data_IF_844390935642
#
_entry.id   IF_844390935642
#
_cell.length_a   1.000
_cell.length_b   1.000
_cell.length_c   1.000
_cell.angle_alpha   90.00
_cell.angle_beta   90.00
_cell.angle_gamma   90.00
#
_symmetry.space_group_name_H-M   'P 1'
#
loop_
_entity.id
_entity.type
_entity.pdbx_description
1 polymer ?
#
# COMPACT_ATOMS: atom_id res chain seq x y z
N UNK A 1 33.69 -25.11 -1.85
CA UNK A 1 33.08 -23.37 -1.99
C UNK A 1 31.76 -23.28 -2.38
N UNK A 2 30.84 -23.33 -1.69
CA UNK A 2 29.69 -23.06 -1.84
C UNK A 2 29.30 -21.66 -1.88
N UNK A 3 29.07 -21.51 -3.52
CA UNK A 3 27.44 -19.93 -3.78
C UNK A 3 26.63 -20.12 -2.94
N UNK A 4 26.47 -19.28 -2.09
CA UNK A 4 25.07 -18.98 -1.31
C UNK A 4 24.76 -17.91 -2.45
N UNK A 5 23.87 -18.85 -3.00
CA UNK A 5 22.58 -17.62 -4.02
C UNK A 5 21.61 -17.30 -2.91
N UNK A 6 22.12 -16.16 -2.31
CA UNK A 6 21.46 -14.83 -1.65
C UNK A 6 20.89 -14.16 -2.69
N UNK A 7 19.52 -13.73 -2.55
CA UNK A 7 19.04 -12.93 -3.15
C UNK A 7 19.58 -11.36 -2.92
N UNK A 8 19.55 -10.08 -4.15
CA UNK A 8 20.02 -9.44 -4.03
C UNK A 8 19.38 -7.91 -4.50
N UNK A 9 19.45 -6.97 -3.72
CA UNK A 9 18.25 -6.18 -3.82
C UNK A 9 19.10 -4.54 -4.46
N UNK A 10 18.62 -4.16 -5.22
CA UNK A 10 19.34 -2.81 -6.07
C UNK A 10 18.54 -1.74 -5.92
N UNK A 11 19.29 -0.90 -4.96
CA UNK A 11 17.96 0.47 -4.26
C UNK A 11 18.88 1.41 -5.11
N UNK A 12 17.97 2.11 -5.42
CA UNK A 12 17.95 3.29 -6.75
C UNK A 12 17.29 4.35 -5.92
N UNK A 13 17.81 5.83 -5.54
CA UNK A 13 16.63 6.59 -5.30
C UNK A 13 16.86 7.94 -6.61
N UNK A 14 15.55 8.80 -6.76
CA UNK A 14 15.64 10.09 -7.39
C UNK A 14 15.28 11.44 -6.83
N UNK A 15 16.40 11.97 -6.40
CA UNK A 15 17.54 12.29 -7.10
C UNK A 15 18.58 11.35 -6.67
N UNK A 16 19.68 11.04 -6.53
CA UNK A 16 20.67 9.69 -6.81
C UNK A 16 21.45 10.64 -5.16
N UNK A 17 21.99 9.56 -4.56
CA UNK A 17 22.75 10.16 -3.66
C UNK A 17 22.34 10.10 -2.42
N UNK A 18 21.12 9.54 -1.82
CA UNK A 18 20.35 9.69 -0.89
C UNK A 18 21.37 8.21 0.10
N UNK A 19 20.75 8.73 1.44
CA UNK A 19 21.92 7.99 2.38
C UNK A 19 20.68 6.88 2.41
N UNK A 20 20.73 5.07 2.51
CA UNK A 20 20.07 4.56 2.78
C UNK A 20 20.15 3.71 4.03
N UNK A 21 18.96 3.51 4.60
CA UNK A 21 18.81 3.04 5.68
C UNK A 21 18.29 1.60 5.87
N UNK A 22 18.46 0.69 6.57
CA UNK A 22 17.53 -0.55 6.65
C UNK A 22 17.11 0.09 7.51
N UNK A 23 16.15 -0.64 8.18
CA UNK A 23 15.57 -0.27 9.58
C UNK A 23 14.81 -1.78 9.87
N UNK A 24 14.85 -2.07 11.16
CA UNK A 24 14.17 -3.73 11.31
C UNK A 24 12.85 -3.64 11.98
N UNK A 25 12.15 -4.44 11.82
CA UNK A 25 10.43 -4.44 11.89
C UNK A 25 10.57 -4.62 13.30
N UNK A 26 11.38 -5.48 14.17
CA UNK A 26 11.44 -6.26 15.68
C UNK A 26 11.95 -5.03 16.48
N UNK A 27 13.37 -4.92 16.21
CA UNK A 27 14.22 -4.21 16.89
C UNK A 27 13.82 -2.84 16.67
N UNK A 28 13.32 -1.76 15.72
CA UNK A 28 13.48 -0.81 15.13
C UNK A 28 14.84 -0.37 15.05
N UNK A 29 15.96 -1.01 15.13
CA UNK A 29 17.83 -0.62 14.54
C UNK A 29 17.47 -0.39 13.33
N UNK A 30 18.23 1.02 13.13
CA UNK A 30 18.22 1.42 12.23
C UNK A 30 19.79 1.54 11.77
N UNK A 31 19.78 0.94 11.06
CA UNK A 31 21.24 0.66 10.06
C UNK A 31 21.57 1.81 8.68
N UNK A 32 22.68 2.09 8.98
CA UNK A 32 23.36 2.91 7.34
C UNK A 32 23.60 1.98 6.61
N UNK A 33 23.19 1.81 5.11
CA UNK A 33 23.67 0.67 4.30
C UNK A 33 24.50 1.70 3.56
N UNK A 34 24.21 2.51 3.01
CA UNK A 34 25.18 3.38 1.58
C UNK A 34 24.51 4.31 0.94
N UNK A 35 24.98 5.35 0.34
CA UNK A 35 24.31 6.11 -1.09
C UNK A 35 24.24 5.46 -1.95
N UNK A 36 22.41 5.65 -2.08
CA UNK A 36 22.06 5.23 -3.52
C UNK A 36 22.81 5.76 -4.80
N UNK A 37 22.87 4.77 -5.82
CA UNK A 37 22.22 3.40 -5.80
C UNK A 37 23.25 2.35 -4.88
N UNK A 38 22.58 1.94 -4.19
CA UNK A 38 23.46 0.82 -3.55
C UNK A 38 22.87 -0.56 -3.34
N UNK A 39 23.74 -1.94 -3.33
CA UNK A 39 23.25 -3.13 -3.70
C UNK A 39 22.58 -3.67 -2.28
N UNK A 40 22.43 -4.15 -1.72
CA UNK A 40 21.78 -4.88 -0.61
C UNK A 40 22.24 -6.72 -0.90
N UNK A 41 22.76 -7.11 0.30
CA UNK A 41 22.79 -8.63 0.01
C UNK A 41 21.28 -9.37 0.96
N UNK A 42 20.59 -10.47 0.56
CA UNK A 42 19.75 -10.72 1.60
C UNK A 42 20.61 -10.96 2.64
N UNK A 43 20.16 -10.64 4.21
CA UNK A 43 20.38 -10.89 5.41
C UNK A 43 19.32 -11.71 5.70
N UNK A 44 19.18 -13.39 6.32
CA UNK A 44 18.60 -14.25 6.85
C UNK A 44 17.73 -13.68 8.24
N UNK A 45 18.53 -12.25 9.05
CA UNK A 45 17.64 -11.66 10.12
C UNK A 45 16.57 -10.94 9.90
N UNK A 46 16.58 -10.02 8.55
CA UNK A 46 15.82 -8.81 7.98
C UNK A 46 14.12 -10.11 7.99
N UNK A 47 14.44 -10.98 8.25
CA UNK A 47 12.91 -11.87 7.36
C UNK A 47 12.24 -11.48 6.18
N UNK A 48 11.13 -11.83 5.67
CA UNK A 48 10.73 -11.29 4.78
C UNK A 48 9.81 -10.05 4.17
N UNK A 49 9.97 -8.99 5.22
CA UNK A 49 9.54 -7.67 5.43
C UNK A 49 10.69 -6.86 6.18
N UNK A 50 10.84 -6.26 5.62
CA UNK A 50 11.91 -4.65 6.08
C UNK A 50 11.55 -3.52 5.68
N UNK A 51 11.90 -2.56 6.52
CA UNK A 51 12.08 -1.04 6.14
C UNK A 51 12.96 -0.71 5.48
N UNK A 52 13.30 0.35 4.52
CA UNK A 52 14.14 1.07 3.57
C UNK A 52 13.64 2.99 3.73
N UNK A 53 14.68 3.21 4.30
CA UNK A 53 14.64 4.56 4.68
C UNK A 53 15.95 5.49 3.99
N UNK A 54 15.02 6.37 3.34
CA UNK A 54 15.75 7.06 2.27
C UNK A 54 16.15 8.44 2.89
N UNK A 55 17.17 8.84 3.20
CA UNK A 55 16.99 10.95 3.41
C UNK A 55 18.15 11.33 3.02
N UNK A 56 17.71 12.61 2.48
CA UNK A 56 19.05 13.51 1.68
C UNK A 56 18.59 14.74 1.73
N UNK A 57 19.93 16.06 2.58
CA UNK A 57 19.37 17.10 2.54
C UNK A 57 18.50 17.84 1.21
N UNK A 58 17.85 19.01 1.62
CA UNK A 58 16.82 19.62 0.83
C UNK A 58 15.87 18.41 0.76
N UNK A 59 15.25 17.34 0.98
CA UNK A 59 14.34 16.44 0.60
C UNK A 59 13.76 15.68 1.93
N UNK A 60 12.33 15.14 1.93
CA UNK A 60 11.49 15.08 2.69
C UNK A 60 12.01 13.53 2.79
N UNK A 61 12.92 12.94 4.48
CA UNK A 61 12.61 11.06 4.09
C UNK A 61 11.67 10.50 4.40
N UNK A 62 11.75 9.67 3.24
CA UNK A 62 10.94 8.36 2.87
C UNK A 62 11.48 6.59 3.65
N UNK A 63 10.29 6.17 4.03
CA UNK A 63 10.22 5.26 4.43
C UNK A 63 9.47 4.21 3.27
N UNK A 64 10.04 3.05 3.22
CA UNK A 64 9.58 2.06 1.75
C UNK A 64 9.38 0.93 2.40
N UNK A 65 7.87 0.35 3.05
CA UNK A 65 8.24 -1.27 3.38
C UNK A 65 8.43 -2.00 1.85
N UNK A 66 9.31 -2.96 2.00
CA UNK A 66 10.10 -4.04 1.04
C UNK A 66 9.71 -5.60 1.49
N UNK A 67 8.89 -6.10 0.88
CA UNK A 67 8.54 -7.58 0.88
C UNK A 67 9.28 -8.25 -0.35
N UNK A 68 10.21 -9.22 0.40
CA UNK A 68 10.88 -10.14 -0.75
C UNK A 68 10.33 -11.62 0.30
N UNK A 69 10.39 -12.66 -1.22
CA UNK A 69 10.65 -14.03 -1.05
C UNK A 69 12.06 -14.93 -1.28
N UNK A 70 12.31 -15.54 -0.07
CA UNK A 70 13.84 -16.11 0.07
C UNK A 70 14.79 -16.29 -1.49
N UNK A 71 15.42 -15.76 -1.82
CA UNK A 71 16.64 -16.23 -2.90
C UNK A 71 15.73 -15.09 -4.32
N UNK A 72 14.29 -14.28 -3.69
CA UNK A 72 14.84 -13.25 -4.67
C UNK A 72 15.50 -12.12 -4.85
N UNK A 73 15.76 -11.62 -5.92
CA UNK A 73 16.69 -10.75 -6.42
C UNK A 73 15.38 -9.35 -7.03
N UNK A 74 15.66 -8.09 -5.98
CA UNK A 74 14.38 -7.23 -6.87
C UNK A 74 15.19 -5.30 -6.94
N UNK A 75 14.62 -4.54 -7.56
CA UNK A 75 15.06 -3.03 -7.56
C UNK A 75 14.14 -2.49 -6.93
N UNK A 76 14.72 -1.75 -5.69
CA UNK A 76 13.77 -1.06 -5.39
C UNK A 76 13.69 0.30 -6.09
N UNK A 77 12.44 1.11 -6.38
CA UNK A 77 13.23 2.66 -7.08
C UNK A 77 12.14 3.82 -5.78
N UNK A 78 13.19 4.56 -5.37
CA UNK A 78 12.19 5.94 -4.78
C UNK A 78 12.50 7.36 -4.94
N UNK A 79 11.34 7.89 -5.17
CA UNK A 79 11.46 9.57 -5.55
C UNK A 79 11.23 9.72 -4.47
N UNK A 80 12.44 10.75 -3.97
CA UNK A 80 12.37 12.24 -2.93
C UNK A 80 11.53 13.62 -3.17
N UNK A 81 11.03 13.86 -2.57
CA UNK A 81 9.93 14.97 -2.46
C UNK A 81 11.08 16.57 -1.72
N UNK A 82 11.25 17.72 -2.89
CA UNK A 82 12.31 18.15 -2.00
C UNK A 82 11.69 18.82 -0.82
N UNK A 83 12.21 19.56 0.20
CA UNK A 83 11.75 20.45 1.37
C UNK A 83 11.17 21.56 0.61
N UNK A 84 9.68 22.02 1.42
CA UNK A 84 9.74 23.47 0.88
C UNK A 84 10.34 24.63 1.63
N UNK A 85 10.02 25.81 1.00
CA UNK A 85 11.14 26.51 2.11
C UNK A 85 10.61 27.39 3.16
N UNK A 86 9.36 26.95 3.67
CA UNK A 86 9.31 26.58 4.90
C UNK A 86 9.81 26.43 6.02
N UNK A 87 10.08 24.68 5.62
CA UNK A 87 10.40 23.52 6.22
C UNK A 87 12.17 23.43 6.56
N UNK A 88 12.87 23.78 4.95
CA UNK A 88 14.06 24.29 5.42
C UNK A 88 14.76 24.68 5.79
N UNK A 89 14.52 26.24 6.29
CA UNK A 89 14.71 27.18 7.67
C UNK A 89 14.84 26.71 9.00
N UNK A 90 13.90 25.52 8.89
CA UNK A 90 13.90 24.74 9.99
C UNK A 90 15.37 23.60 10.80
N UNK A 91 15.39 23.68 9.55
CA UNK A 91 16.89 22.37 9.50
C UNK A 91 17.97 22.77 9.91
N UNK A 92 18.45 23.83 9.37
CA UNK A 92 19.77 24.76 9.58
C UNK A 92 19.88 25.21 10.77
N UNK A 93 18.61 25.37 11.69
CA UNK A 93 19.38 25.55 13.10
C UNK A 93 19.57 24.61 14.09
N UNK A 94 19.52 23.27 14.06
CA UNK A 94 19.59 21.91 14.56
C UNK A 94 20.65 21.36 14.20
N UNK A 95 21.65 22.16 13.91
CA UNK A 95 23.51 21.83 13.58
C UNK A 95 24.23 22.85 14.13
N UNK A 96 24.57 22.60 15.44
CA UNK A 96 25.43 22.62 16.25
C UNK A 96 26.14 21.55 17.58
N UNK A 97 27.56 21.46 17.59
CA UNK A 97 27.59 20.23 18.21
C UNK A 97 27.50 20.28 19.71
N UNK A 98 26.99 19.83 20.44
CA UNK A 98 26.97 19.89 22.22
C UNK A 98 27.69 19.13 22.39
N UNK A 99 29.07 19.04 23.28
CA UNK A 99 29.95 18.14 24.11
C UNK A 99 29.46 17.79 25.15
N UNK A 100 29.92 16.68 25.32
CA UNK A 100 30.03 15.44 26.77
C UNK A 100 30.34 16.63 27.92
N UNK A 101 29.16 15.51 29.03
CA UNK A 101 30.01 15.21 30.16
C UNK A 101 28.88 14.02 30.83
N UNK A 102 30.20 13.42 30.92
CA UNK A 102 29.63 11.96 31.86
C UNK A 102 28.11 11.56 32.82
N UNK A 103 28.17 10.29 33.05
CA UNK A 103 27.83 8.99 33.83
C UNK A 103 27.12 9.32 35.41
N UNK A 104 26.56 8.79 36.09
CA UNK A 104 24.70 7.72 36.02
C UNK A 104 24.55 8.24 37.21
N UNK A 105 23.66 7.01 37.43
CA UNK A 105 22.39 6.51 37.50
C UNK A 105 21.33 6.46 38.19
N UNK A 106 20.34 6.13 37.86
CA UNK A 106 18.77 5.86 37.81
C UNK A 106 17.52 6.00 37.15
N UNK A 107 16.71 4.89 37.88
CA UNK A 107 15.44 4.79 37.40
C UNK A 107 15.04 3.91 36.44
N UNK A 108 14.80 2.35 36.30
CA UNK A 108 13.85 1.87 35.47
C UNK A 108 12.90 2.67 34.93
N UNK A 109 12.17 3.57 33.86
CA UNK A 109 11.05 3.86 33.90
C UNK A 109 10.22 2.80 33.88
N UNK A 110 8.97 2.60 34.42
CA UNK A 110 8.12 1.09 34.17
C UNK A 110 7.76 0.58 32.78
N UNK A 111 7.44 -0.58 33.28
CA UNK A 111 6.46 -1.20 32.21
C UNK A 111 5.59 -1.05 32.28
N UNK A 112 4.88 0.07 30.94
CA UNK A 112 4.10 0.68 30.41
C UNK A 112 3.70 -0.64 29.68
N UNK A 113 2.66 -1.48 29.90
CA UNK A 113 1.87 -2.10 28.84
C UNK A 113 1.10 -0.72 27.76
N UNK A 114 1.95 -1.57 26.66
CA UNK A 114 1.82 -0.96 25.37
C UNK A 114 0.29 -1.55 24.88
N UNK A 115 -0.56 -0.66 25.35
CA UNK A 115 -2.13 -1.27 24.62
C UNK A 115 -1.49 -1.22 23.20
N UNK A 116 -2.05 -2.71 22.66
CA UNK A 116 -1.93 -3.01 21.19
C UNK A 116 -2.97 -1.55 20.50
N UNK A 117 -2.51 -0.92 19.77
CA UNK A 117 -2.98 0.29 18.64
C UNK A 117 -4.28 -0.61 18.73
N UNK A 118 -5.74 -0.01 18.80
CA UNK A 118 -6.98 0.13 18.46
C UNK A 118 -7.11 -0.70 17.23
N UNK A 119 -7.60 -1.94 17.17
CA UNK A 119 -7.96 -2.53 15.54
C UNK A 119 -8.30 -1.64 14.67
N UNK A 120 -9.07 -0.77 15.07
CA UNK A 120 -9.49 0.57 14.66
C UNK A 120 -8.10 1.65 13.66
N UNK A 121 -7.81 1.86 14.91
CA UNK A 121 -6.62 2.78 14.46
C UNK A 121 -5.95 2.50 13.35
N UNK A 122 -5.55 1.58 13.50
CA UNK A 122 -4.81 0.39 12.31
C UNK A 122 -5.41 0.24 11.40
N UNK A 123 -6.85 -0.12 11.21
CA UNK A 123 -7.34 -0.08 10.00
C UNK A 123 -7.53 1.39 9.53
N UNK A 124 -8.21 2.67 10.19
CA UNK A 124 -8.56 4.12 9.96
C UNK A 124 -6.67 4.25 9.24
N UNK A 125 -5.70 4.03 9.57
CA UNK A 125 -4.51 4.12 9.27
C UNK A 125 -3.65 3.65 7.33
N UNK A 126 -4.52 2.40 7.93
CA UNK A 126 -4.34 1.70 6.50
C UNK A 126 -4.98 2.06 5.29
N UNK A 127 -6.73 1.92 5.52
CA UNK A 127 -7.80 3.16 5.14
C UNK A 127 -7.47 4.79 4.31
N UNK A 128 -6.70 5.49 5.14
CA UNK A 128 -5.84 6.55 4.63
C UNK A 128 -4.94 6.42 3.61
N UNK A 129 -3.88 5.36 3.91
CA UNK A 129 -2.87 4.69 3.37
C UNK A 129 -2.99 4.50 2.27
N UNK A 130 -4.52 4.43 1.86
CA UNK A 130 -5.10 3.49 0.29
C UNK A 130 -4.46 2.26 -0.03
N UNK A 131 -3.85 1.77 0.96
CA UNK A 131 -2.43 0.83 0.75
C UNK A 131 -2.31 -0.14 -0.54
N UNK A 132 -3.60 -0.81 -1.17
CA UNK A 132 -3.84 -1.83 -2.31
C UNK A 132 -5.00 -1.17 -3.52
N UNK A 133 -4.96 0.39 -4.02
CA UNK A 133 -6.37 0.31 -4.38
C UNK A 133 -5.51 0.89 -5.43
N UNK A 134 -4.36 1.08 -6.25
CA UNK A 134 -3.81 2.41 -6.79
C UNK A 134 -2.65 1.55 -7.69
N UNK A 135 -1.86 0.29 -7.01
CA UNK A 135 -0.55 0.07 -7.93
C UNK A 135 -0.65 0.30 -9.32
N UNK A 136 -1.65 -0.58 -9.91
CA UNK A 136 -2.10 -0.60 -11.29
C UNK A 136 -2.42 0.14 -12.01
N UNK A 137 -3.27 1.45 -11.11
CA UNK A 137 -3.57 2.75 -11.92
C UNK A 137 -2.65 3.78 -13.05
N UNK A 138 -1.27 4.11 -11.83
CA UNK A 138 -0.82 5.05 -11.75
C UNK A 138 0.52 4.05 -12.98
N UNK A 139 0.28 3.14 -12.94
CA UNK A 139 1.40 2.64 -14.53
C UNK A 139 0.27 2.43 -15.70
N UNK A 140 -0.84 2.11 -15.66
CA UNK A 140 -1.43 2.30 -16.64
C UNK A 140 -1.95 3.49 -17.54
N UNK A 141 -1.96 4.77 -16.50
CA UNK A 141 -2.12 5.67 -17.12
C UNK A 141 -1.50 7.16 -17.94
N UNK A 142 0.13 6.28 -17.23
CA UNK A 142 1.59 7.19 -17.12
C UNK A 142 2.14 6.23 -18.06
N UNK A 143 2.02 4.60 -18.56
CA UNK A 143 3.00 3.82 -19.36
C UNK A 143 3.52 4.49 -20.55
N UNK A 144 4.04 4.99 -21.32
CA UNK A 144 5.11 5.22 -22.79
C UNK A 144 4.47 4.27 -23.66
N UNK A 145 4.31 3.23 -23.45
CA UNK A 145 3.25 2.68 -24.18
C UNK A 145 2.00 2.97 -24.50
N UNK A 146 0.90 3.36 -24.22
CA UNK A 146 0.04 4.16 -24.90
C UNK A 146 0.17 5.58 -25.33
N UNK A 147 1.62 6.03 -25.56
CA UNK A 147 1.56 7.41 -26.20
C UNK A 147 1.72 7.33 -27.90
N UNK A 148 1.48 6.26 -28.16
CA UNK A 148 2.03 6.14 -29.60
C UNK A 148 0.92 5.00 -30.64
N UNK A 149 -0.02 5.27 -30.41
CA UNK A 149 -1.42 4.55 -31.29
C UNK A 149 -2.27 5.56 -32.20
N UNK A 150 -2.61 5.02 -32.87
CA UNK A 150 -3.22 5.91 -34.21
C UNK A 150 -4.45 6.66 -33.43
N UNK A 151 -4.79 8.14 -33.68
CA UNK A 151 -5.25 9.52 -32.89
C UNK A 151 -6.67 9.20 -32.95
N UNK A 152 -7.62 8.09 -33.00
CA UNK A 152 -8.84 8.00 -32.99
C UNK A 152 -9.97 7.12 -31.97
N UNK A 153 -9.36 7.44 -30.94
CA UNK A 153 -10.10 6.40 -29.74
C UNK A 153 -9.89 7.99 -28.91
N UNK A 154 -10.59 8.48 -28.46
CA UNK A 154 -11.30 9.32 -27.23
C UNK A 154 -9.68 9.35 -26.44
N UNK A 155 -8.67 10.32 -26.42
CA UNK A 155 -8.11 10.77 -25.02
C UNK A 155 -9.02 11.77 -24.87
N UNK A 156 -10.26 11.56 -24.01
CA UNK A 156 -10.70 12.53 -23.01
C UNK A 156 -10.01 12.32 -21.95
N UNK A 157 -8.71 12.64 -21.75
CA UNK A 157 -7.75 12.73 -20.70
C UNK A 157 -8.27 13.42 -19.48
N UNK A 158 -9.68 13.78 -19.31
CA UNK A 158 -9.97 14.56 -18.44
C UNK A 158 -11.24 13.71 -17.64
N UNK A 159 -11.65 12.61 -18.42
CA UNK A 159 -13.22 12.03 -17.72
C UNK A 159 -13.39 10.77 -17.50
N UNK A 160 -12.14 9.85 -17.55
CA UNK A 160 -12.03 8.25 -17.20
C UNK A 160 -12.37 7.83 -16.27
N UNK A 161 -12.81 7.10 -15.88
CA UNK A 161 -13.53 6.04 -14.41
C UNK A 161 -12.11 6.12 -13.84
N UNK A 162 -10.80 6.12 -14.09
CA UNK A 162 -9.77 5.82 -13.63
C UNK A 162 -8.84 7.21 -13.32
N UNK A 163 -8.98 8.19 -14.11
CA UNK A 163 -8.61 9.22 -14.11
C UNK A 163 -9.56 10.19 -12.47
N UNK A 164 -10.64 9.69 -12.06
CA UNK A 164 -11.57 9.93 -11.46
C UNK A 164 -11.32 9.65 -10.41
N UNK A 165 -11.11 8.38 -9.73
CA UNK A 165 -10.70 7.17 -8.75
C UNK A 165 -9.12 7.86 -8.91
N UNK A 166 -8.32 8.48 -9.31
CA UNK A 166 -6.61 8.74 -9.31
C UNK A 166 -7.43 10.26 -8.21
N UNK A 167 -7.71 11.17 -8.68
CA UNK A 167 -8.86 12.79 -8.29
C UNK A 167 -9.28 12.24 -7.10
N UNK A 168 -10.21 11.33 -6.82
CA UNK A 168 -11.01 10.92 -5.33
C UNK A 168 -9.92 10.87 -4.70
N UNK A 169 -8.77 9.82 -4.68
CA UNK A 169 -7.47 9.65 -3.63
C UNK A 169 -6.83 11.26 -3.32
N UNK A 170 -6.47 11.55 -4.28
CA UNK A 170 -5.90 12.96 -3.86
C UNK A 170 -6.57 13.64 -3.02
N UNK A 171 -8.20 13.68 -3.41
CA UNK A 171 -9.13 14.29 -2.18
C UNK A 171 -8.88 13.41 -0.88
N UNK A 172 -8.66 12.56 -0.76
CA UNK A 172 -9.05 11.78 0.19
C UNK A 172 -7.42 12.12 1.13
N UNK A 173 -6.43 12.18 0.38
CA UNK A 173 -5.08 12.27 1.06
C UNK A 173 -4.73 13.95 1.47
N UNK A 174 -5.79 14.71 0.67
CA UNK A 174 -6.05 15.96 1.42
C UNK A 174 -7.30 16.07 2.56
N UNK A 175 -7.84 14.81 3.15
CA UNK A 175 -8.40 14.83 3.56
C UNK A 175 -10.06 15.71 3.54
N UNK A 176 -10.29 16.26 2.03
CA UNK A 176 -11.60 16.04 1.49
C UNK A 176 -12.33 15.50 0.91
N UNK A 177 -13.17 15.18 2.34
CA UNK A 177 -13.73 13.66 1.59
C UNK A 177 -15.10 14.00 1.37
N UNK A 178 -15.69 14.79 0.98
CA UNK A 178 -16.59 15.60 0.76
C UNK A 178 -16.45 15.53 -0.95
N UNK A 179 -15.46 16.07 -1.77
CA UNK A 179 -14.99 16.02 -2.84
C UNK A 179 -14.40 14.66 -3.26
N UNK A 180 -14.28 13.84 -2.57
CA UNK A 180 -13.76 12.46 -2.23
C UNK A 180 -15.44 11.67 -2.90
N UNK A 181 -16.17 11.76 -2.06
CA UNK A 181 -17.54 11.75 -2.43
C UNK A 181 -18.18 11.37 -3.54
N UNK A 182 -18.40 12.48 -4.02
CA UNK A 182 -19.07 12.89 -5.15
C UNK A 182 -17.85 12.64 -6.56
N UNK A 183 -16.97 12.65 -6.81
CA UNK A 183 -16.21 12.10 -7.65
C UNK A 183 -16.61 10.47 -7.40
N UNK A 184 -16.35 9.95 -5.95
CA UNK A 184 -16.93 8.24 -6.22
C UNK A 184 -18.32 7.93 -6.94
N UNK A 185 -19.11 8.58 -6.44
CA UNK A 185 -20.31 8.90 -6.99
C UNK A 185 -20.40 8.93 -8.76
N UNK A 186 -19.49 9.81 -9.20
CA UNK A 186 -19.24 9.99 -10.68
C UNK A 186 -18.77 8.90 -10.86
N UNK A 187 -17.45 8.31 -10.66
CA UNK A 187 -17.19 7.57 -11.11
C UNK A 187 -18.29 6.11 -11.11
N UNK A 188 -18.94 5.81 -10.05
CA UNK A 188 -19.68 4.60 -9.95
C UNK A 188 -20.52 4.45 -11.19
N UNK A 189 -21.46 6.24 -11.00
CA UNK A 189 -22.46 6.26 -12.27
C UNK A 189 -22.07 5.79 -13.76
N UNK A 190 -20.79 5.85 -14.27
CA UNK A 190 -19.61 5.76 -15.46
C UNK A 190 -19.65 4.34 -15.58
N UNK A 191 -19.28 3.35 -14.41
CA UNK A 191 -19.11 2.08 -14.38
C UNK A 191 -19.18 1.75 -13.19
N UNK A 192 -20.44 1.14 -12.72
CA UNK A 192 -21.11 0.54 -11.51
C UNK A 192 -20.31 -1.02 -11.23
N UNK A 193 -19.91 -1.40 -12.18
CA UNK A 193 -19.07 -2.50 -12.31
C UNK A 193 -17.82 -2.27 -11.57
N UNK A 194 -16.94 -0.83 -11.81
CA UNK A 194 -15.82 -0.53 -10.99
C UNK A 194 -15.96 -1.20 -9.61
N UNK A 195 -14.63 -2.47 -8.94
CA UNK A 195 -14.98 -2.89 -7.86
C UNK A 195 -13.90 -2.14 -7.22
N UNK A 196 -12.92 -1.10 -7.82
CA UNK A 196 -12.06 -0.42 -7.40
C UNK A 196 -12.57 1.16 -6.74
N UNK A 197 -13.81 1.49 -7.60
CA UNK A 197 -14.70 2.82 -7.34
C UNK A 197 -15.50 2.31 -5.77
N UNK A 198 -16.02 1.27 -5.68
CA UNK A 198 -16.81 0.70 -4.60
C UNK A 198 -15.91 0.50 -2.97
N UNK A 199 -14.50 0.09 -3.77
CA UNK A 199 -13.43 -0.14 -2.62
C UNK A 199 -13.44 1.09 -1.96
N UNK A 200 -13.07 1.77 -2.37
CA UNK A 200 -12.62 3.52 -2.30
C UNK A 200 -13.56 4.74 -1.92
N UNK A 201 -14.66 4.06 -2.49
CA UNK A 201 -15.84 4.66 -1.70
C UNK A 201 -16.82 4.05 -0.02
N UNK A 202 -15.92 2.77 0.26
CA UNK A 202 -16.04 1.86 1.42
C UNK A 202 -14.95 3.01 2.42
N UNK A 203 -13.81 2.88 1.84
CA UNK A 203 -12.64 3.65 2.56
C UNK A 203 -13.28 5.03 3.14
N UNK A 204 -13.94 5.98 2.21
CA UNK A 204 -14.19 7.32 2.81
C UNK A 204 -15.06 6.93 3.72
N UNK A 205 -15.96 6.45 3.20
CA UNK A 205 -17.29 5.98 4.30
C UNK A 205 -16.86 5.88 5.69
N UNK A 206 -15.76 4.86 5.61
CA UNK A 206 -14.98 4.61 6.72
C UNK A 206 -14.34 5.86 7.62
N UNK A 207 -13.75 6.38 6.54
CA UNK A 207 -12.70 7.50 7.20
C UNK A 207 -13.67 8.38 7.44
N UNK A 208 -15.03 9.01 7.51
CA UNK A 208 -15.91 9.60 7.54
C UNK A 208 -16.69 8.93 9.11
N UNK A 209 -16.52 8.09 9.19
CA UNK A 209 -16.94 7.17 10.65
C UNK A 209 -18.17 6.70 10.51
N UNK A 210 -18.62 6.34 9.42
CA UNK A 210 -19.96 5.88 8.85
C UNK A 210 -19.86 4.70 8.22
N UNK A 211 -19.91 3.63 9.47
CA UNK A 211 -19.65 2.36 9.34
C UNK A 211 -20.44 1.67 8.50
N UNK A 212 -21.51 1.91 9.05
CA UNK A 212 -23.03 1.13 7.58
C UNK A 212 -22.62 1.39 6.14
N UNK A 213 -22.49 2.66 5.59
CA UNK A 213 -22.42 3.19 4.22
C UNK A 213 -20.92 2.23 3.86
N UNK A 214 -19.51 2.34 4.85
CA UNK A 214 -18.66 1.14 4.54
C UNK A 214 -18.65 0.35 4.45
N UNK A 215 -19.50 -0.51 5.18
CA UNK A 215 -20.81 -1.74 5.16
C UNK A 215 -20.83 -2.46 3.59
N UNK A 216 -21.95 -1.07 2.97
CA UNK A 216 -22.44 -1.75 1.81
C UNK A 216 -21.85 -1.46 0.75
N UNK A 217 -20.64 -0.59 0.96
CA UNK A 217 -19.41 -0.23 -0.34
C UNK A 217 -18.45 -1.50 -0.40
N UNK A 218 -18.19 -1.91 0.65
CA UNK A 218 -17.10 -3.09 0.44
C UNK A 218 -17.89 -4.35 0.33
N UNK A 219 -18.96 -4.15 0.96
CA UNK A 219 -20.02 -6.29 0.33
C UNK A 219 -20.20 -5.68 -1.08
N UNK A 220 -20.29 -4.49 -1.57
CA UNK A 220 -20.46 -4.57 -3.54
C UNK A 220 -19.20 -4.59 -4.00
N UNK A 221 -17.94 -4.24 -3.40
CA UNK A 221 -17.12 -4.55 -4.18
C UNK A 221 -16.35 -6.05 -4.00
N UNK A 222 -16.97 -6.71 -3.08
CA UNK A 222 -16.98 -8.27 -2.68
C UNK A 222 -17.61 -9.01 -3.93
N UNK A 223 -19.11 -8.65 -3.87
CA UNK A 223 -19.98 -8.94 -4.89
C UNK A 223 -19.03 -9.00 -6.90
N UNK A 224 -18.57 -8.09 -6.91
CA UNK A 224 -17.49 -7.33 -8.24
C UNK A 224 -16.61 -8.20 -8.25
N UNK A 225 -15.76 -8.01 -6.93
CA UNK A 225 -14.52 -8.84 -7.14
C UNK A 225 -14.41 -9.84 -5.64
N UNK A 226 -14.78 -11.14 -6.38
CA UNK A 226 -14.83 -11.63 -4.84
C UNK A 226 -13.43 -11.95 -4.28
N UNK A 227 -12.61 -11.84 -5.03
CA UNK A 227 -10.66 -11.54 -4.62
C UNK A 227 -10.18 -11.06 -4.21
N UNK A 228 -10.82 -9.34 -3.94
CA UNK A 228 -10.41 -8.62 -3.12
C UNK A 228 -10.17 -8.76 -1.45
N UNK A 229 -8.93 -9.37 -1.28
CA UNK A 229 -8.25 -9.52 0.04
C UNK A 229 -8.85 -8.27 0.87
N UNK A 230 -8.71 -7.73 0.49
CA UNK A 230 -8.50 -6.26 1.24
C UNK A 230 -9.61 -5.69 1.75
N UNK A 231 -11.17 -5.46 0.79
CA UNK A 231 -12.17 -5.54 1.25
C UNK A 231 -12.76 -6.72 2.13
N UNK A 232 -12.34 -7.98 1.57
CA UNK A 232 -12.65 -8.72 2.90
C UNK A 232 -12.38 -8.56 4.12
N UNK A 233 -11.24 -7.78 4.21
CA UNK A 233 -10.26 -7.75 5.70
C UNK A 233 -10.71 -6.51 5.86
N UNK A 234 -10.97 -5.85 5.70
CA UNK A 234 -11.80 -4.30 6.00
C UNK A 234 -13.19 -4.59 6.18
N UNK A 235 -13.87 -5.44 6.02
CA UNK A 235 -15.19 -5.33 6.24
C UNK A 235 -15.66 -6.44 7.33
N UNK A 236 -14.76 -7.50 7.47
CA UNK A 236 -14.87 -8.57 8.28
C UNK A 236 -14.12 -7.63 9.71
N UNK A 237 -13.66 -6.24 9.95
CA UNK A 237 -13.26 -5.78 10.94
C UNK A 237 -14.68 -4.77 11.37
N UNK A 238 -15.20 -4.16 10.25
CA UNK A 238 -16.73 -3.55 9.90
C UNK A 238 -17.49 -4.08 10.61
N UNK A 239 -17.57 -5.56 10.44
CA UNK A 239 -18.82 -6.67 10.92
C UNK A 239 -18.34 -6.70 12.37
N UNK A 240 -17.06 -6.84 13.05
CA UNK A 240 -16.88 -6.98 14.23
C UNK A 240 -17.28 -6.12 15.42
N UNK A 241 -17.08 -5.07 14.47
CA UNK A 241 -17.37 -3.57 15.58
C UNK A 241 -18.87 -3.21 15.32
N UNK A 242 -19.83 -3.63 14.25
CA UNK A 242 -21.34 -3.49 14.42
C UNK A 242 -22.04 -4.67 14.71
N UNK A 243 -21.38 -5.49 15.66
CA UNK A 243 -21.81 -6.63 16.06
C UNK A 243 -22.78 -7.51 15.26
N UNK A 244 -22.51 -7.75 14.07
CA UNK A 244 -23.38 -8.18 13.05
C UNK A 244 -22.49 -9.69 12.86
N UNK A 245 -23.21 -10.56 12.18
CA UNK A 245 -22.51 -12.52 12.04
C UNK A 245 -21.31 -12.23 10.99
N UNK A 246 -19.80 -12.87 11.77
CA UNK A 246 -19.00 -13.31 11.13
C UNK A 246 -19.35 -13.65 9.48
N UNK A 247 -18.27 -12.77 8.22
CA UNK A 247 -18.26 -12.87 6.92
C UNK A 247 -18.05 -14.28 7.11
N UNK A 248 -18.89 -14.94 6.40
CA UNK A 248 -18.29 -16.64 5.69
C UNK A 248 -16.70 -16.69 5.46
N UNK A 249 -16.18 -17.89 5.22
CA UNK A 249 -14.66 -18.03 4.76
C UNK A 249 -14.47 -17.33 3.33
N UNK A 250 -13.25 -16.33 3.37
CA UNK A 250 -13.24 -15.61 2.44
C UNK A 250 -12.53 -16.58 1.04
N UNK A 251 -12.99 -15.87 -0.22
CA UNK A 251 -12.93 -16.48 -1.57
C UNK A 251 -12.15 -17.30 -1.27
N UNK A 252 -11.46 -18.58 -2.86
CA UNK A 252 -10.62 -19.36 -3.08
C UNK A 252 -9.06 -18.50 -2.95
N UNK A 253 -8.05 -18.90 -2.71
CA UNK A 253 -6.78 -18.18 -2.67
C UNK A 253 -6.57 -18.03 -4.11
N UNK A 254 -6.85 -18.81 -4.83
CA UNK A 254 -6.46 -18.90 -6.47
C UNK A 254 -7.28 -18.85 -7.51
N UNK A 255 -7.48 -17.58 -8.43
CA UNK A 255 -8.04 -17.12 -9.33
C UNK A 255 -7.95 -18.13 -9.92
N UNK A 256 -8.66 -19.23 -10.59
CA UNK A 256 -8.67 -20.20 -11.54
C UNK A 256 -9.58 -19.85 -12.49
N UNK A 257 -8.56 -19.62 -13.58
CA UNK A 257 -9.00 -19.41 -15.37
C UNK A 257 -10.62 -19.52 -15.28
N UNK A 258 -11.72 -19.06 -16.05
CA UNK A 258 -13.12 -18.99 -16.47
C UNK A 258 -12.33 -20.95 -17.44
N UNK A 259 -11.42 -20.75 -18.33
CA UNK A 259 -11.14 -21.63 -18.84
C UNK A 259 -10.99 -23.18 -18.24
N UNK A 260 -10.00 -22.67 -17.07
CA UNK A 260 -9.49 -23.74 -16.30
C UNK A 260 -11.58 -24.57 -15.81
N UNK A 261 -11.70 -23.68 -14.73
CA UNK A 261 -13.01 -23.80 -14.22
C UNK A 261 -14.22 -24.55 -15.22
N UNK A 262 -13.68 -24.04 -16.54
CA UNK A 262 -14.84 -25.05 -17.49
C UNK A 262 -14.88 -26.37 -17.95
N UNK A 263 -13.23 -26.90 -18.15
CA UNK A 263 -12.44 -27.83 -18.25
C UNK A 263 -13.15 -28.71 -17.29
N UNK A 264 -12.96 -28.18 -15.96
CA UNK A 264 -13.37 -29.38 -14.69
C UNK A 264 -14.95 -29.50 -14.58
N UNK A 265 -16.05 -28.21 -14.96
CA UNK A 265 -17.20 -28.74 -15.47
C UNK A 265 -17.22 -29.27 -16.18
N UNK A 266 -17.14 -29.65 -17.45
CA UNK A 266 -16.93 -30.68 -18.23
C UNK A 266 -16.51 -32.42 -18.18
N UNK A 267 -15.32 -32.03 -17.70
CA UNK A 267 -14.83 -33.27 -16.82
C UNK A 267 -15.70 -34.11 -15.71
N UNK A 268 -16.44 -33.38 -14.85
CA UNK A 268 -17.15 -33.81 -13.66
C UNK A 268 -18.56 -34.66 -14.66
N UNK A 269 -19.14 -33.74 -15.74
CA UNK A 269 -20.63 -33.89 -16.53
C UNK A 269 -20.15 -35.20 -16.98
N UNK A 270 -19.14 -35.25 -17.62
CA UNK A 270 -18.66 -36.62 -18.68
C UNK A 270 -18.11 -37.71 -17.78
N UNK A 271 -17.33 -37.68 -16.18
CA UNK A 271 -17.39 -38.47 -15.24
C UNK A 271 -18.93 -39.05 -14.65
N UNK A 272 -20.16 -38.54 -14.46
CA UNK A 272 -21.00 -38.43 -14.02
C UNK A 272 -22.03 -39.43 -14.72
N UNK A 273 -22.03 -39.17 -16.29
CA UNK A 273 -22.65 -40.02 -17.39
C UNK A 273 -21.78 -40.82 -17.80
N UNK A 274 -20.87 -41.75 -17.37
CA UNK A 274 -19.72 -42.89 -17.16
C UNK A 274 -20.38 -43.70 -16.23
N UNK A 275 -20.68 -43.36 -15.41
CA UNK A 275 -21.23 -43.97 -14.01
C UNK A 275 -23.04 -45.15 -13.94
#
# INVERSE_FOLDING_TARGET
MAVSCGGKYQVRTFPSGAKVYLKDIQTQERRLIGNSPVEIDEESRLGNVFFLEFEKPNYNSKEVMIKVNEGESLTVQARLDPLTTAEAKGELAKNEPKKNDDQKPQGQPPQDDKKKPDDMEDLKLRVALLENTVGFYKDAMFSPRFKGGPERYDRETTESVIGILFKSQQAVARRDYTQATELLDKAIRMDEYSSNAWMLKGSVSFLKNDLPSARVAWEKTLKIDPFNKVAYRYLNEVYKKLGVSPMPEPGPDVRTPSSVKEIDKRLKLNNSLRR
#
